data_IF_477650542993
#
_entry.id   IF_477650542993
#
_cell.length_a   1.000
_cell.length_b   1.000
_cell.length_c   1.000
_cell.angle_alpha   90.00
_cell.angle_beta   90.00
_cell.angle_gamma   90.00
#
_symmetry.space_group_name_H-M   'P 1'
#
loop_
_entity.id
_entity.type
_entity.pdbx_description
1 polymer ?
#
# COMPACT_ATOMS: atom_id res chain seq x y z
N UNK A 1 -0.67 0.66 1.25
CA UNK A 1 -1.24 -0.27 0.18
C UNK A 1 -2.22 1.35 -0.61
N UNK A 2 -2.15 1.44 -1.71
CA UNK A 2 -2.88 2.50 -2.53
C UNK A 2 -4.24 2.03 -2.76
N UNK A 3 -5.20 3.26 -2.71
CA UNK A 3 -6.95 2.68 -3.28
C UNK A 3 -6.75 3.07 -4.81
N UNK A 4 -7.26 2.22 -5.76
CA UNK A 4 -6.77 2.44 -7.02
C UNK A 4 -8.26 3.16 -7.69
N UNK A 5 -9.43 2.97 -6.85
CA UNK A 5 -10.60 3.37 -7.83
C UNK A 5 -11.56 2.77 -6.69
N UNK A 6 -12.73 3.31 -7.06
CA UNK A 6 -14.11 2.93 -6.14
C UNK A 6 -15.08 2.42 -7.67
N UNK A 7 -16.06 1.50 -6.87
CA UNK A 7 -17.25 1.14 -7.93
C UNK A 7 -18.70 1.29 -7.17
N UNK A 8 -19.33 1.20 -7.51
CA UNK A 8 -21.38 1.91 -7.22
C UNK A 8 -21.67 0.57 -6.28
N UNK A 9 -22.31 0.99 -5.82
CA UNK A 9 -22.92 -0.50 -4.67
C UNK A 9 -24.01 -1.12 -5.13
N UNK A 10 -24.26 -0.38 -6.04
CA UNK A 10 -25.76 -0.39 -7.38
C UNK A 10 -25.41 -2.12 -7.90
N UNK A 11 -23.89 -1.67 -8.84
CA UNK A 11 -23.43 -2.56 -10.08
C UNK A 11 -23.33 -4.07 -9.45
N UNK A 12 -23.29 -4.60 -8.38
CA UNK A 12 -22.71 -5.41 -7.36
C UNK A 12 -23.88 -6.81 -7.32
N UNK A 13 -24.07 -7.95 -7.66
CA UNK A 13 -25.09 -8.97 -7.39
C UNK A 13 -24.22 -10.12 -6.58
N UNK A 14 -22.91 -9.74 -6.55
CA UNK A 14 -21.84 -10.85 -5.47
C UNK A 14 -22.17 -10.36 -3.81
N UNK A 15 -22.04 -11.15 -2.79
CA UNK A 15 -22.13 -10.86 -1.21
C UNK A 15 -20.74 -9.92 -1.80
N UNK A 16 -20.52 -8.86 -0.16
CA UNK A 16 -19.73 -8.43 0.13
C UNK A 16 -19.53 -8.39 1.42
N UNK A 17 -18.52 -7.67 2.07
CA UNK A 17 -17.51 -7.10 3.20
C UNK A 17 -17.69 -5.86 3.50
N UNK A 18 -19.03 -5.63 4.35
CA UNK A 18 -18.85 -3.80 4.99
C UNK A 18 -17.56 -3.94 6.01
N UNK A 19 -16.63 -2.85 5.59
CA UNK A 19 -15.67 -1.93 6.28
C UNK A 19 -15.76 -1.13 7.14
N UNK A 20 -15.39 -0.34 7.75
CA UNK A 20 -15.09 1.07 8.59
C UNK A 20 -13.77 1.92 8.06
N UNK A 21 -14.23 3.03 8.25
CA UNK A 21 -12.90 3.68 8.84
C UNK A 21 -11.81 3.00 9.80
N UNK A 22 -10.99 3.03 9.85
CA UNK A 22 -10.01 2.43 10.59
C UNK A 22 -9.49 0.64 10.54
N UNK A 23 -10.68 0.14 9.60
CA UNK A 23 -10.61 -1.21 9.98
C UNK A 23 -9.25 -1.30 8.62
N UNK A 24 -8.37 -2.97 8.81
CA UNK A 24 -7.66 -2.65 8.34
C UNK A 24 -8.16 -4.29 7.07
N UNK A 25 -7.57 -3.65 5.90
CA UNK A 25 -7.83 -4.46 4.76
C UNK A 25 -6.42 -5.61 5.02
N UNK A 26 -7.26 -6.92 4.34
CA UNK A 26 -6.28 -8.02 3.74
C UNK A 26 -6.36 -8.73 2.67
N UNK A 27 -6.06 -8.70 1.58
CA UNK A 27 -6.12 -9.55 0.58
C UNK A 27 -5.83 -10.95 0.24
N UNK A 28 -6.56 -11.91 0.72
CA UNK A 28 -6.65 -13.55 1.02
C UNK A 28 -6.21 -14.22 -0.27
N UNK A 29 -6.78 -13.54 -1.27
CA UNK A 29 -5.61 -14.17 -2.51
C UNK A 29 -4.36 -13.65 -2.55
N UNK A 30 -3.59 -14.55 -3.20
CA UNK A 30 -2.39 -14.44 -3.41
C UNK A 30 -1.44 -13.87 -1.97
N UNK A 31 -1.56 -13.59 -0.82
CA UNK A 31 -1.07 -12.73 -0.20
C UNK A 31 0.18 -12.26 0.07
N UNK A 32 1.38 -12.93 -1.04
CA UNK A 32 2.80 -12.28 -1.21
C UNK A 32 2.45 -11.41 -1.80
N UNK A 33 1.34 -10.97 -2.58
CA UNK A 33 1.32 -9.82 -3.50
C UNK A 33 0.93 -8.51 -2.75
N UNK A 34 1.06 -8.92 -1.08
CA UNK A 34 0.93 -7.73 0.21
C UNK A 34 0.00 -6.91 -0.44
N UNK A 35 -1.93 -7.43 -0.59
CA UNK A 35 -2.69 -6.66 -0.97
C UNK A 35 -2.97 -6.39 0.75
N UNK A 36 -3.06 -4.70 0.84
CA UNK A 36 -3.27 -4.28 2.62
C UNK A 36 -3.61 -2.89 2.05
N UNK A 37 -4.64 -2.14 2.88
CA UNK A 37 -4.77 -1.31 3.00
C UNK A 37 -5.62 -0.95 4.75
N UNK A 38 -5.20 -0.08 4.68
CA UNK A 38 -5.68 0.90 6.37
C UNK A 38 -6.70 2.12 5.83
N UNK A 39 -7.90 1.51 6.35
CA UNK A 39 -9.42 1.97 5.58
C UNK A 39 -9.61 3.46 5.99
N UNK A 40 -9.76 4.75 5.23
CA UNK A 40 -9.85 6.04 5.40
C UNK A 40 -11.04 6.48 5.32
N UNK A 41 -11.73 5.54 4.57
CA UNK A 41 -13.63 5.80 4.85
C UNK A 41 -14.19 4.60 4.67
N UNK A 42 -15.15 4.60 5.16
CA UNK A 42 -16.47 3.43 5.00
C UNK A 42 -16.53 2.83 3.74
N UNK A 43 -16.53 1.76 3.04
CA UNK A 43 -17.10 0.87 2.23
C UNK A 43 -17.40 -0.46 2.47
N UNK A 44 -17.59 -1.30 1.08
CA UNK A 44 -17.81 -2.53 0.44
C UNK A 44 -16.45 -3.06 -0.01
N UNK A 45 -16.15 -4.60 0.25
CA UNK A 45 -15.21 -4.75 0.06
C UNK A 45 -15.04 -6.64 -0.70
N UNK A 46 -14.61 -7.08 -1.47
CA UNK A 46 -14.59 -8.38 -1.89
C UNK A 46 -14.40 -9.65 -1.34
N UNK A 47 -15.29 -10.32 -0.92
CA UNK A 47 -14.95 -11.59 0.40
C UNK A 47 -13.44 -12.18 -0.01
N UNK A 48 -13.09 -11.50 -1.01
CA UNK A 48 -11.75 -12.13 -1.20
C UNK A 48 -10.57 -11.46 -0.32
N UNK A 49 -11.09 -10.54 0.63
CA UNK A 49 -10.62 -9.52 1.53
C UNK A 49 -11.04 -9.47 3.28
N UNK A 50 -10.35 -10.03 3.87
CA UNK A 50 -10.31 -9.64 4.98
C UNK A 50 -10.46 -8.26 5.52
N UNK A 51 -11.55 -7.64 6.14
CA UNK A 51 -11.84 -6.68 7.15
C UNK A 51 -11.31 -6.91 8.35
N UNK A 52 -10.12 -6.49 9.10
CA UNK A 52 -9.74 -6.81 10.32
C UNK A 52 -9.82 -5.66 11.20
N UNK A 53 -10.63 -6.12 12.79
CA UNK A 53 -11.10 -4.44 13.48
C UNK A 53 -9.78 -4.83 14.25
N UNK A 54 -9.02 -3.82 14.67
CA UNK A 54 -8.77 -3.57 15.73
C UNK A 54 -9.28 -3.40 17.50
N UNK A 55 -9.04 -4.38 17.88
CA UNK A 55 -9.13 -4.22 19.46
C UNK A 55 -8.52 -3.15 20.04
N UNK A 56 -8.91 -2.14 20.04
CA UNK A 56 -8.34 -0.81 20.64
C UNK A 56 -7.98 -0.46 22.23
N UNK A 57 -8.29 -1.44 22.90
CA UNK A 57 -7.72 -1.93 24.65
C UNK A 57 -6.18 -2.36 23.84
N UNK A 58 -5.59 -2.78 23.11
CA UNK A 58 -4.80 -4.01 22.68
C UNK A 58 -4.05 -3.14 21.90
N UNK A 59 -4.54 -3.26 20.93
CA UNK A 59 -3.88 -2.84 19.42
C UNK A 59 -4.35 -1.34 18.94
N UNK A 60 -3.68 -0.58 18.40
CA UNK A 60 -4.16 0.75 17.54
C UNK A 60 -3.86 -0.02 16.04
N UNK A 61 -4.78 0.73 15.21
CA UNK A 61 -5.33 0.31 14.18
C UNK A 61 -4.03 0.22 12.68
N UNK A 62 -3.25 1.25 13.18
CA UNK A 62 -2.18 1.92 12.68
C UNK A 62 -1.22 0.83 13.28
N UNK A 63 -0.82 0.13 13.67
CA UNK A 63 0.18 -0.54 14.18
C UNK A 63 -0.34 -1.97 14.08
N UNK A 64 -2.02 -2.63 13.47
CA UNK A 64 -2.40 -3.77 13.22
C UNK A 64 -1.94 -3.47 11.81
N UNK A 65 -2.01 -2.23 10.88
CA UNK A 65 -1.44 -2.11 9.77
C UNK A 65 -0.35 -2.89 9.67
N UNK A 66 1.05 -2.14 10.70
CA UNK A 66 1.88 -2.39 10.18
C UNK A 66 2.38 -4.06 10.40
N UNK A 67 1.99 -4.64 11.39
CA UNK A 67 2.16 -6.07 11.45
C UNK A 67 1.46 -6.88 10.75
N UNK A 68 1.09 -6.83 9.93
CA UNK A 68 -0.43 -7.00 8.41
C UNK A 68 1.40 -7.05 7.32
N UNK A 69 1.60 -5.76 7.43
CA UNK A 69 2.96 -6.04 6.66
C UNK A 69 4.32 -6.21 6.39
N UNK A 70 4.18 -6.85 7.86
CA UNK A 70 5.40 -7.57 8.48
C UNK A 70 6.26 -9.35 7.56
N UNK A 71 7.39 -8.88 7.44
CA UNK A 71 8.00 -10.33 6.61
C UNK A 71 7.18 -11.44 7.71
N UNK A 72 7.45 -11.49 8.78
CA UNK A 72 6.70 -12.93 10.08
C UNK A 72 5.20 -13.43 9.03
N UNK A 73 4.41 -11.84 9.49
CA UNK A 73 3.05 -12.03 8.64
C UNK A 73 2.56 -12.49 7.34
N UNK A 74 3.14 -12.04 6.32
CA UNK A 74 3.09 -12.08 5.14
C UNK A 74 3.88 -13.43 4.80
N UNK A 75 4.83 -14.28 5.89
CA UNK A 75 5.20 -15.50 5.65
C UNK A 75 4.17 -16.49 5.84
N UNK A 76 3.32 -16.47 7.29
CA UNK A 76 2.42 -17.20 7.70
C UNK A 76 0.86 -17.13 6.67
N UNK A 77 0.72 -15.77 6.42
CA UNK A 77 -0.46 -15.64 5.57
C UNK A 77 -0.06 -15.99 3.93
N UNK A 78 0.82 -16.78 3.78
CA UNK A 78 1.28 -17.47 2.48
C UNK A 78 1.17 -18.84 2.72
N UNK A 79 1.61 -19.57 4.04
CA UNK A 79 1.39 -20.66 4.48
C UNK A 79 0.20 -21.78 3.75
N UNK A 80 -0.54 -21.02 2.71
CA UNK A 80 -1.51 -21.64 2.37
C UNK A 80 -1.54 -22.89 1.46
N UNK A 81 -2.48 -24.09 1.58
CA UNK A 81 -2.35 -25.18 0.60
C UNK A 81 -3.05 -24.91 -0.64
N UNK A 82 -2.66 -25.33 -1.94
CA UNK A 82 -3.29 -25.17 -2.90
C UNK A 82 -2.06 -24.15 -4.37
N UNK A 83 -1.88 -24.84 -5.32
CA UNK A 83 -1.08 -24.35 -6.00
C UNK A 83 -1.40 -23.75 -7.47
N UNK A 84 -2.80 -23.39 -7.56
CA UNK A 84 -3.58 -22.52 -8.57
C UNK A 84 -3.27 -21.08 -8.16
N UNK A 85 -4.25 -20.84 -7.47
CA UNK A 85 -4.53 -19.70 -6.58
C UNK A 85 -4.78 -20.02 -4.85
N UNK A 86 -3.61 -20.08 -4.58
CA UNK A 86 -3.51 -19.94 -2.90
C UNK A 86 -4.33 -18.65 -2.33
N UNK A 87 -4.70 -19.18 -1.16
CA UNK A 87 -5.01 -18.39 -0.12
C UNK A 87 -5.37 -18.62 1.06
N UNK A 88 -5.00 -17.22 1.68
CA UNK A 88 -4.75 -17.89 2.97
C UNK A 88 -5.77 -18.02 3.79
N UNK A 89 -5.62 -18.87 4.87
CA UNK A 89 -6.57 -19.76 5.77
C UNK A 89 -6.70 -18.62 7.18
N UNK A 90 -7.94 -18.76 7.50
CA UNK A 90 -7.59 -18.22 9.05
C UNK A 90 -7.72 -19.15 9.80
N UNK A 91 -7.88 -19.93 9.73
CA UNK A 91 -7.20 -20.90 11.30
C UNK A 91 -5.49 -20.99 11.16
N UNK A 92 -4.75 -20.23 10.28
CA UNK A 92 -3.23 -20.32 10.32
C UNK A 92 -2.92 -18.79 10.93
N UNK A 93 -3.64 -17.88 10.03
CA UNK A 93 -3.57 -16.64 10.64
C UNK A 93 -3.88 -16.03 11.95
N UNK A 94 -5.11 -16.79 12.22
CA UNK A 94 -5.55 -16.56 13.53
C UNK A 94 -4.69 -16.72 14.78
N UNK A 95 -3.82 -17.85 14.41
CA UNK A 95 -2.70 -18.36 15.24
C UNK A 95 -1.64 -17.25 15.84
N UNK A 96 -1.54 -16.37 14.45
CA UNK A 96 -0.46 -15.50 14.67
C UNK A 96 -0.10 -14.77 16.12
N UNK A 97 1.02 -14.82 16.64
CA UNK A 97 1.55 -13.80 18.39
C UNK A 97 2.42 -13.51 17.47
N UNK A 98 1.59 -11.92 18.70
CA UNK A 98 3.11 -10.97 18.07
C UNK A 98 2.82 -10.14 19.71
N UNK A 99 4.15 -9.73 19.95
CA UNK A 99 4.62 -9.33 21.22
C UNK A 99 4.09 -7.65 20.67
N UNK A 100 2.85 -6.93 22.02
CA UNK A 100 2.81 -5.48 21.34
C UNK A 100 3.31 -5.23 22.52
N UNK A 101 3.97 -3.68 22.63
CA UNK A 101 4.03 -2.51 23.41
C UNK A 101 3.14 -1.87 24.21
N UNK A 102 3.37 -1.21 25.03
CA UNK A 102 1.83 -0.62 25.88
C UNK A 102 1.44 0.45 24.60
N UNK A 103 0.26 0.73 24.80
CA UNK A 103 -0.60 1.82 23.93
C UNK A 103 0.41 3.29 23.91
N UNK A 104 0.77 3.49 24.54
CA UNK A 104 1.43 5.13 24.35
C UNK A 104 2.79 4.71 23.46
N UNK A 105 3.59 3.86 24.00
CA UNK A 105 4.39 3.11 22.66
C UNK A 105 4.25 3.38 21.33
N UNK A 106 2.96 2.16 21.29
CA UNK A 106 2.31 2.13 19.72
C UNK A 106 1.83 3.20 19.00
N UNK A 107 1.54 4.18 19.66
CA UNK A 107 1.26 5.56 19.09
C UNK A 107 2.89 6.20 18.77
N UNK A 108 3.79 6.03 20.05
CA UNK A 108 4.91 6.61 18.38
C UNK A 108 5.76 5.64 18.16
N UNK A 109 5.95 4.62 18.32
CA UNK A 109 5.85 3.70 16.68
C UNK A 109 5.45 3.95 15.81
N UNK A 110 3.85 4.23 15.58
CA UNK A 110 3.06 4.49 14.55
C UNK A 110 3.08 5.87 13.77
N UNK A 111 3.47 6.91 14.78
CA UNK A 111 3.75 8.05 14.26
C UNK A 111 5.01 8.08 13.49
N UNK A 112 5.95 7.42 13.83
CA UNK A 112 7.57 7.30 12.98
C UNK A 112 7.74 6.54 11.83
N UNK A 113 6.42 5.66 11.53
CA UNK A 113 6.24 4.86 10.65
C UNK A 113 5.68 5.05 9.87
N UNK A 114 4.37 6.19 10.05
CA UNK A 114 3.65 6.57 9.29
C UNK A 114 4.07 7.97 8.62
N UNK A 115 5.21 8.58 9.37
CA UNK A 115 6.07 9.96 9.17
C UNK A 115 6.46 8.99 7.76
N UNK A 116 7.26 8.02 7.58
CA UNK A 116 8.35 7.29 6.79
C UNK A 116 7.64 7.08 5.84
N UNK A 117 6.52 6.46 5.73
CA UNK A 117 5.65 6.19 4.48
C UNK A 117 4.63 7.28 4.10
N UNK A 118 4.37 8.32 4.60
CA UNK A 118 4.50 9.40 4.19
C UNK A 118 5.66 10.05 3.10
N UNK A 119 7.10 10.35 3.56
CA UNK A 119 7.83 10.64 2.88
C UNK A 119 8.04 9.84 1.64
N UNK A 120 7.98 8.45 1.71
CA UNK A 120 8.58 7.46 0.58
C UNK A 120 7.09 7.64 -0.34
N UNK A 121 6.01 8.13 0.14
CA UNK A 121 4.39 8.32 -1.02
C UNK A 121 5.38 9.67 -1.78
N UNK A 122 5.34 10.59 -1.35
CA UNK A 122 5.80 11.88 -1.26
C UNK A 122 7.02 11.75 -2.72
N UNK A 123 8.01 10.98 -2.15
CA UNK A 123 9.07 10.55 -3.35
C UNK A 123 8.52 9.78 -4.51
N UNK A 124 7.36 8.86 -4.41
CA UNK A 124 7.33 8.03 -5.14
C UNK A 124 6.50 8.68 -6.15
N UNK A 125 5.75 9.93 -5.88
CA UNK A 125 4.86 10.84 -6.73
C UNK A 125 6.10 11.82 -7.74
N UNK A 126 6.76 12.03 -7.00
CA UNK A 126 8.04 13.14 -7.12
C UNK A 126 8.50 12.73 -7.96
N UNK A 127 9.22 11.27 -8.22
CA UNK A 127 9.27 10.48 -9.44
C UNK A 127 8.63 10.07 -10.40
N UNK A 128 7.49 9.74 -10.29
CA UNK A 128 6.47 10.01 -11.35
C UNK A 128 6.35 11.20 -12.37
N UNK A 129 6.16 12.55 -11.61
CA UNK A 129 6.51 13.49 -12.04
C UNK A 129 7.91 13.49 -12.74
N UNK A 130 8.74 13.40 -12.16
CA UNK A 130 10.45 13.64 -13.28
C UNK A 130 10.77 12.97 -14.45
N UNK A 131 9.48 11.47 -14.30
CA UNK A 131 9.72 10.97 -15.27
C UNK A 131 8.88 11.25 -16.73
N UNK A 132 7.63 12.45 -15.97
CA UNK A 132 6.60 12.43 -17.43
C UNK A 132 7.26 13.64 -17.69
N UNK A 133 8.16 14.69 -17.44
CA UNK A 133 8.92 15.66 -17.53
C UNK A 133 9.86 15.09 -18.62
N UNK A 134 10.83 14.08 -18.18
CA UNK A 134 11.86 13.53 -19.57
C UNK A 134 11.19 13.13 -20.19
N UNK A 135 10.28 12.32 -20.34
CA UNK A 135 9.18 11.71 -21.19
C UNK A 135 9.13 13.32 -22.16
N UNK A 136 8.42 14.28 -21.23
CA UNK A 136 7.99 15.57 -22.31
C UNK A 136 9.45 15.97 -22.83
N UNK A 137 10.16 16.48 -22.29
CA UNK A 137 11.84 17.02 -22.68
C UNK A 137 11.92 15.89 -23.82
N UNK A 138 12.31 14.71 -23.70
CA UNK A 138 12.68 14.05 -24.78
C UNK A 138 11.89 14.20 -26.01
N UNK A 139 10.50 14.05 -26.12
CA UNK A 139 9.89 14.22 -27.01
C UNK A 139 10.10 15.40 -28.13
N UNK A 140 10.12 16.26 -27.11
CA UNK A 140 9.82 17.99 -27.96
C UNK A 140 11.53 18.28 -28.37
N UNK A 141 12.51 17.64 -27.41
CA UNK A 141 13.96 17.97 -28.01
C UNK A 141 14.54 17.16 -29.28
N UNK A 142 14.15 16.00 -29.57
CA UNK A 142 14.48 14.87 -30.50
C UNK A 142 13.73 15.34 -31.50
N UNK A 143 12.34 15.56 -31.39
CA UNK A 143 11.54 16.56 -32.48
C UNK A 143 11.99 17.89 -33.21
N UNK A 144 13.03 18.56 -32.14
CA UNK A 144 13.21 20.12 -32.34
C UNK A 144 12.13 21.08 -32.40
N UNK A 145 11.08 20.39 -31.73
CA UNK A 145 9.84 21.65 -31.48
C UNK A 145 10.08 22.18 -30.05
N UNK A 146 11.18 22.17 -29.03
CA UNK A 146 11.74 22.66 -28.71
C UNK A 146 13.16 22.52 -28.60
N UNK A 147 13.63 24.24 -28.96
CA UNK A 147 15.17 24.22 -29.01
C UNK A 147 16.09 24.28 -27.96
N UNK A 148 17.27 23.79 -27.27
CA UNK A 148 18.18 24.38 -26.37
C UNK A 148 18.81 25.64 -27.09
N UNK A 149 18.94 26.35 -25.71
CA UNK A 149 19.48 27.82 -26.29
C UNK A 149 20.62 27.54 -26.79
N UNK A 150 21.91 28.08 -27.66
CA UNK A 150 22.97 28.00 -28.12
C UNK A 150 24.51 27.95 -26.86
N UNK A 151 24.24 29.10 -26.09
CA UNK A 151 24.76 28.93 -24.88
C UNK A 151 24.77 27.47 -24.45
N UNK A 152 24.30 26.88 -24.72
CA UNK A 152 24.72 25.28 -24.12
C UNK A 152 26.12 24.45 -24.35
N UNK A 153 26.46 24.87 -25.85
CA UNK A 153 27.43 24.22 -26.41
C UNK A 153 29.04 24.51 -25.56
N UNK A 154 29.08 25.71 -24.52
CA UNK A 154 30.33 25.95 -23.65
C UNK A 154 29.87 25.05 -22.68
N UNK A 155 29.42 24.02 -22.00
CA UNK A 155 29.54 23.06 -20.94
C UNK A 155 30.22 21.89 -21.18
N UNK A 156 30.25 21.37 -22.77
CA UNK A 156 31.15 20.27 -23.22
C UNK A 156 32.31 20.35 -22.97
N UNK A 157 33.20 21.15 -22.17
CA UNK A 157 34.87 20.64 -21.91
C UNK A 157 35.17 20.42 -20.47
N UNK A 158 34.02 20.04 -19.95
CA UNK A 158 34.51 18.86 -18.67
C UNK A 158 34.10 18.19 -18.57
N UNK A 159 34.38 17.30 -19.12
CA UNK A 159 34.34 15.65 -19.09
C UNK A 159 36.30 14.79 -20.03
#
# INVERSE_FOLDING_TARGET
GRLLGGGNVADTLSLKTIYKSGDVLFGKLRAYLRKYWLATSDGLCSTEIWALKANREVVIPEILFQIIQSEKFIATATMSQGTHMPRSSWEIVSGYEVSLPQLMEQKAIANILSTADKEISELEQKLILLKEQKKYLLNNLITGAIRTPETISQYQSVC
#
